data_IF_792643054754
#
_entry.id   IF_792643054754
#
_cell.length_a   1.000
_cell.length_b   1.000
_cell.length_c   1.000
_cell.angle_alpha   90.00
_cell.angle_beta   90.00
_cell.angle_gamma   90.00
#
_symmetry.space_group_name_H-M   'P 1'
#
loop_
_entity.id
_entity.type
_entity.pdbx_description
1 polymer ?
#
# COMPACT_ATOMS: atom_id res chain seq x y z
N UNK A 1 -18.75 17.68 -31.68
CA UNK A 1 -18.51 17.95 -30.14
C UNK A 1 -18.44 16.97 -29.24
N UNK A 2 -17.36 16.04 -29.18
CA UNK A 2 -17.65 15.01 -28.63
C UNK A 2 -16.93 15.16 -27.28
N UNK A 3 -17.98 15.17 -26.20
CA UNK A 3 -17.67 15.58 -24.91
C UNK A 3 -16.94 13.99 -24.23
N UNK A 4 -15.46 13.86 -23.59
CA UNK A 4 -14.87 13.30 -22.95
C UNK A 4 -16.10 13.21 -21.63
N UNK A 5 -16.17 12.03 -21.08
CA UNK A 5 -17.35 12.18 -19.71
C UNK A 5 -16.18 12.12 -18.94
N UNK A 6 -15.91 13.36 -17.69
CA UNK A 6 -15.14 13.06 -16.86
C UNK A 6 -15.37 11.88 -15.86
N UNK A 7 -16.59 11.08 -15.58
CA UNK A 7 -17.28 9.99 -14.53
C UNK A 7 -16.06 8.89 -14.74
N UNK A 8 -14.76 8.79 -15.74
CA UNK A 8 -14.79 6.95 -15.63
C UNK A 8 -13.10 7.02 -14.67
N UNK A 9 -12.72 8.44 -14.07
CA UNK A 9 -11.79 7.88 -13.23
C UNK A 9 -11.86 7.44 -11.47
N UNK A 10 -12.80 6.75 -11.41
CA UNK A 10 -13.49 6.58 -10.55
C UNK A 10 -13.38 4.99 -10.63
N UNK A 11 -12.58 4.07 -11.39
CA UNK A 11 -12.80 2.79 -11.72
C UNK A 11 -11.81 1.79 -10.77
N UNK A 12 -10.75 2.55 -10.36
CA UNK A 12 -9.72 2.50 -9.51
C UNK A 12 -9.94 1.92 -7.88
N UNK A 13 -10.24 1.52 -6.73
CA UNK A 13 -9.79 1.79 -5.31
C UNK A 13 -9.29 3.06 -5.08
N UNK A 14 -8.98 3.85 -4.52
CA UNK A 14 -7.92 4.65 -3.67
C UNK A 14 -7.47 4.14 -2.27
N UNK A 15 -7.06 3.54 -2.55
CA UNK A 15 -5.99 3.25 -1.50
C UNK A 15 -5.55 4.39 -0.79
N UNK A 16 -5.89 4.86 0.88
CA UNK A 16 -5.99 5.86 1.13
C UNK A 16 -5.49 4.78 3.00
N UNK A 17 -5.28 6.12 3.57
CA UNK A 17 -5.15 5.73 5.06
C UNK A 17 -5.83 5.13 5.64
N UNK A 18 -7.47 4.93 5.33
CA UNK A 18 -8.45 4.91 5.56
C UNK A 18 -9.25 3.50 5.26
N UNK A 19 -7.94 2.60 4.58
CA UNK A 19 -8.70 1.77 3.82
C UNK A 19 -8.18 0.06 5.42
N UNK A 20 -9.66 -0.19 5.05
CA UNK A 20 -9.73 -1.51 5.85
C UNK A 20 -8.11 -2.42 5.91
N UNK A 21 -7.46 -2.05 5.14
CA UNK A 21 -6.30 -3.22 5.34
C UNK A 21 -4.92 -2.22 5.48
N UNK A 22 -5.17 -0.82 5.51
CA UNK A 22 -4.15 0.23 6.16
C UNK A 22 -3.41 -0.44 6.96
N UNK A 23 -2.09 -0.29 6.83
CA UNK A 23 -1.14 -0.26 8.42
C UNK A 23 -0.43 0.80 8.79
N UNK A 24 -0.04 1.23 9.96
CA UNK A 24 0.81 2.22 10.04
C UNK A 24 2.30 2.01 9.68
N UNK A 25 2.92 2.59 9.37
CA UNK A 25 4.66 2.71 8.85
C UNK A 25 5.26 3.13 9.76
N UNK A 26 6.09 2.53 10.97
CA UNK A 26 7.19 2.16 12.02
C UNK A 26 8.14 3.07 12.08
N UNK A 27 8.94 2.34 10.99
CA UNK A 27 10.11 2.77 10.55
C UNK A 27 10.36 3.02 9.26
N UNK A 28 11.38 4.09 8.95
CA UNK A 28 11.71 3.63 7.30
C UNK A 28 13.17 4.17 7.33
N UNK A 29 14.40 3.35 6.73
CA UNK A 29 15.36 3.41 6.72
C UNK A 29 15.72 3.39 5.46
N UNK A 30 16.47 3.95 4.67
CA UNK A 30 17.54 4.61 3.71
C UNK A 30 19.06 3.58 3.49
N UNK A 31 18.99 2.93 2.70
CA UNK A 31 20.42 2.77 2.80
C UNK A 31 21.25 3.44 1.61
N UNK A 32 20.41 3.27 0.54
CA UNK A 32 20.91 4.38 -0.70
C UNK A 32 19.79 5.07 -1.52
N UNK A 33 20.32 5.91 -2.30
CA UNK A 33 19.13 7.05 -2.82
C UNK A 33 17.84 5.96 -3.75
N UNK A 34 18.07 4.37 -3.88
CA UNK A 34 17.24 3.47 -4.89
C UNK A 34 17.01 2.07 -3.67
N UNK A 35 17.75 2.28 -2.37
CA UNK A 35 17.10 1.22 -1.73
C UNK A 35 16.92 1.40 -0.48
N UNK A 36 16.05 1.16 0.30
CA UNK A 36 15.19 0.96 1.58
C UNK A 36 14.62 0.15 2.02
N UNK A 37 14.45 0.36 3.25
CA UNK A 37 13.61 -1.01 4.38
C UNK A 37 12.44 -0.12 4.90
N UNK A 38 11.35 -0.58 5.30
CA UNK A 38 10.20 -0.24 6.14
C UNK A 38 9.78 -1.25 7.35
N UNK A 39 9.27 -0.94 8.55
CA UNK A 39 8.79 -1.74 9.34
C UNK A 39 7.31 -1.73 9.00
N UNK A 40 6.13 -1.97 9.41
CA UNK A 40 4.66 -1.44 9.68
C UNK A 40 4.38 -2.21 11.15
N UNK A 41 3.38 -2.20 11.30
CA UNK A 41 2.64 -2.53 12.49
C UNK A 41 1.89 -3.82 12.06
N UNK A 42 1.58 -4.93 13.14
CA UNK A 42 1.31 -6.26 12.32
C UNK A 42 -0.28 -6.12 12.80
N UNK A 43 -1.09 -6.43 11.62
CA UNK A 43 -2.57 -7.03 12.24
C UNK A 43 -2.73 -8.22 12.76
N UNK A 44 -3.67 -7.93 13.37
CA UNK A 44 -3.63 -9.29 14.43
C UNK A 44 -4.33 -10.75 13.77
N UNK A 45 -4.56 -10.54 12.42
CA UNK A 45 -4.82 -11.20 11.50
C UNK A 45 -4.51 -11.79 10.70
N UNK A 46 -3.30 -11.32 10.19
CA UNK A 46 -1.79 -11.57 9.79
C UNK A 46 -1.26 -12.54 9.89
N UNK A 47 -1.21 -13.52 9.42
CA UNK A 47 -0.76 -15.07 9.56
C UNK A 47 0.23 -15.58 7.79
N UNK A 48 1.62 -15.60 8.76
CA UNK A 48 2.29 -16.06 7.45
C UNK A 48 3.49 -17.50 8.43
N UNK A 49 3.93 -17.66 7.21
CA UNK A 49 5.29 -18.28 7.44
C UNK A 49 6.67 -17.89 6.75
N UNK A 50 7.58 -18.05 7.76
CA UNK A 50 8.86 -17.45 6.79
C UNK A 50 9.14 -17.87 5.47
N UNK A 51 9.67 -16.60 4.82
CA UNK A 51 9.76 -17.17 3.54
C UNK A 51 8.93 -16.67 2.35
N UNK A 52 7.49 -16.35 3.25
CA UNK A 52 6.57 -16.25 1.90
C UNK A 52 6.50 -14.49 1.69
N UNK A 53 5.66 -14.26 0.69
CA UNK A 53 5.63 -12.93 0.29
C UNK A 53 4.14 -12.52 0.18
N UNK A 54 3.82 -10.95 0.08
CA UNK A 54 2.70 -10.40 -0.01
C UNK A 54 2.61 -9.22 -0.82
N UNK A 55 1.13 -8.67 -1.40
CA UNK A 55 1.95 -7.64 -2.25
C UNK A 55 1.40 -6.51 -1.22
N UNK A 56 1.75 -5.49 -1.73
CA UNK A 56 2.10 -4.65 -1.37
C UNK A 56 1.47 -3.45 -1.87
N UNK A 57 1.17 -2.10 -1.25
CA UNK A 57 0.78 -0.90 -1.78
C UNK A 57 1.24 0.07 -1.28
N UNK A 58 2.61 1.12 -1.95
CA UNK A 58 2.77 2.42 -1.35
C UNK A 58 2.38 3.60 -1.89
#
# INVERSE_FOLDING_TARGET
>A
MNGINPSSVHDFPLVTAETSDAVRVLDVHHWTDRLFSFSVERPPSFRFRSGEFVMIGL
#
